data_IF_170362092228
#
_entry.id   IF_170362092228
#
_cell.length_a   1.000
_cell.length_b   1.000
_cell.length_c   1.000
_cell.angle_alpha   90.00
_cell.angle_beta   90.00
_cell.angle_gamma   90.00
#
_symmetry.space_group_name_H-M   'P 1'
#
loop_
_entity.id
_entity.type
_entity.pdbx_description
1 polymer ?
#
# COMPACT_ATOMS: atom_id res chain seq x y z
N UNK A 1 23.15 -8.83 -18.91
CA UNK A 1 22.62 -8.15 -17.39
C UNK A 1 21.60 -7.16 -17.72
N UNK A 2 20.42 -7.68 -17.16
CA UNK A 2 19.60 -6.46 -16.85
C UNK A 2 19.96 -5.62 -15.52
N UNK A 3 20.59 -4.09 -15.59
CA UNK A 3 20.17 -3.30 -14.95
C UNK A 3 18.84 -3.39 -14.42
N UNK A 4 18.45 -3.81 -12.85
CA UNK A 4 17.46 -3.89 -12.12
C UNK A 4 17.30 -2.29 -11.43
N UNK A 5 16.94 -1.37 -11.47
CA UNK A 5 16.57 -0.55 -10.61
C UNK A 5 15.49 -0.88 -10.20
N UNK A 6 16.01 -0.67 -8.96
CA UNK A 6 14.91 -1.14 -7.84
C UNK A 6 13.99 0.26 -6.99
N UNK A 7 13.06 0.93 -7.11
CA UNK A 7 12.00 1.88 -7.14
C UNK A 7 11.45 1.52 -5.52
N UNK A 8 12.13 2.18 -4.43
CA UNK A 8 11.70 2.19 -3.07
C UNK A 8 10.33 2.95 -2.83
N UNK A 9 9.54 2.38 -2.45
CA UNK A 9 8.28 3.16 -2.63
C UNK A 9 7.79 3.27 -0.54
N UNK A 10 7.31 4.03 -0.24
CA UNK A 10 6.66 4.18 1.15
C UNK A 10 5.23 4.26 1.35
N UNK A 11 4.72 3.10 1.93
CA UNK A 11 3.45 2.67 2.20
C UNK A 11 2.76 3.77 2.86
N UNK A 12 1.47 4.37 2.28
CA UNK A 12 0.96 5.27 3.10
C UNK A 12 0.14 4.96 4.63
N UNK A 13 0.21 3.81 4.64
CA UNK A 13 -0.74 3.15 5.36
C UNK A 13 -0.16 3.02 6.76
N UNK A 14 1.25 2.10 6.75
CA UNK A 14 2.22 1.53 7.87
C UNK A 14 3.37 2.49 7.38
N UNK A 15 3.72 3.88 6.66
CA UNK A 15 4.84 4.14 6.56
C UNK A 15 6.59 3.41 6.32
N UNK A 16 6.26 2.08 6.13
CA UNK A 16 7.03 1.11 5.37
C UNK A 16 7.75 1.20 4.04
N UNK A 17 9.25 1.31 3.69
CA UNK A 17 9.62 1.20 2.45
C UNK A 17 9.43 0.15 1.89
N UNK A 18 8.84 -0.49 0.76
CA UNK A 18 8.84 -1.46 -0.29
C UNK A 18 9.48 -1.54 -1.07
N UNK A 19 10.28 -2.69 -1.50
CA UNK A 19 11.36 -2.69 -2.89
C UNK A 19 9.89 -2.96 -3.94
N UNK A 20 9.66 -1.92 -4.86
CA UNK A 20 8.85 -2.73 -5.91
C UNK A 20 10.21 -2.30 -7.27
N UNK A 21 10.11 -3.90 -7.74
CA UNK A 21 10.55 -4.28 -9.18
C UNK A 21 10.23 -3.41 -10.50
N UNK A 22 10.86 -2.76 -11.00
CA UNK A 22 11.00 -1.78 -12.63
C UNK A 22 11.03 -2.68 -13.67
N UNK A 23 10.74 -4.02 -13.52
CA UNK A 23 10.47 -5.07 -14.53
C UNK A 23 9.00 -5.34 -14.49
N UNK A 24 8.16 -5.19 -16.08
CA UNK A 24 7.13 -5.32 -16.78
C UNK A 24 6.01 -4.58 -15.60
N UNK A 25 6.22 -3.27 -15.16
CA UNK A 25 4.90 -2.17 -14.19
C UNK A 25 4.52 -3.49 -12.89
N UNK A 26 5.19 -4.21 -12.38
CA UNK A 26 4.93 -5.04 -11.15
C UNK A 26 5.58 -4.00 -9.89
N UNK A 27 3.85 -3.93 -9.25
CA UNK A 27 3.73 -3.10 -7.93
C UNK A 27 3.12 -4.38 -6.82
N UNK A 28 4.12 -4.64 -5.57
CA UNK A 28 3.29 -5.50 -4.90
C UNK A 28 2.78 -4.74 -3.87
N UNK A 29 1.52 -4.59 -4.16
CA UNK A 29 0.69 -3.64 -3.88
C UNK A 29 -0.34 -2.68 -4.73
N UNK A 30 -0.83 -1.56 -4.30
CA UNK A 30 -1.76 -0.97 -5.39
C UNK A 30 -1.50 0.81 -5.18
N UNK A 31 -1.54 1.52 -6.15
CA UNK A 31 -1.63 3.00 -6.59
C UNK A 31 -2.88 3.36 -6.02
N UNK A 32 -3.41 4.43 -5.37
CA UNK A 32 -4.74 4.81 -5.24
C UNK A 32 -4.31 6.53 -4.76
N UNK A 33 -4.68 7.40 -5.94
CA UNK A 33 -4.77 8.68 -5.87
C UNK A 33 -3.00 9.43 -6.10
N UNK A 34 -2.19 8.34 -6.29
CA UNK A 34 -0.54 8.67 -6.57
C UNK A 34 -0.01 8.21 -5.14
N UNK A 35 -0.78 8.11 -3.97
CA UNK A 35 -0.09 7.31 -2.98
C UNK A 35 -0.16 5.69 -3.23
N UNK A 36 1.09 5.57 -2.64
CA UNK A 36 1.29 3.58 -2.80
C UNK A 36 0.86 2.92 -1.23
N UNK A 37 0.13 1.93 -1.51
CA UNK A 37 -0.31 1.17 -0.26
C UNK A 37 0.41 -0.22 -0.90
N UNK A 38 0.84 -0.50 0.71
CA UNK A 38 1.54 -2.10 -0.02
C UNK A 38 0.56 -3.29 0.29
N UNK A 39 1.29 -4.31 -0.90
CA UNK A 39 0.13 -5.51 -0.32
C UNK A 39 -0.34 -5.73 0.94
N UNK A 40 0.66 -5.96 2.32
CA UNK A 40 0.58 -6.10 3.25
C UNK A 40 -0.70 -5.10 3.51
N UNK A 41 -0.89 -4.22 3.72
CA UNK A 41 -2.04 -3.40 4.10
C UNK A 41 -2.70 -2.94 3.40
N UNK A 42 -2.83 -3.64 2.19
CA UNK A 42 -4.16 -3.80 0.99
C UNK A 42 -4.44 -4.91 1.24
N UNK A 43 -3.98 -6.28 1.53
CA UNK A 43 -4.88 -7.18 2.30
C UNK A 43 -5.20 -6.90 3.58
N UNK A 44 -4.75 -6.27 4.69
CA UNK A 44 -5.22 -6.31 5.98
C UNK A 44 -6.70 -5.25 5.96
N UNK A 45 -6.15 -4.54 4.95
CA UNK A 45 -7.71 -3.53 4.77
C UNK A 45 -8.66 -4.83 4.40
N UNK A 46 -8.55 -5.39 3.31
CA UNK A 46 -9.48 -5.88 2.67
C UNK A 46 -9.76 -7.44 3.46
N UNK A 47 -9.32 -7.65 4.53
CA UNK A 47 -9.38 -8.93 5.61
C UNK A 47 -10.36 -8.69 6.57
N UNK A 48 -9.76 -7.05 7.69
CA UNK A 48 -10.17 -7.02 8.66
C UNK A 48 -11.83 -6.93 8.69
N UNK A 49 -12.36 -7.40 9.71
CA UNK A 49 -13.88 -7.28 9.86
C UNK A 49 -13.87 -6.30 10.65
N UNK A 50 -15.00 -5.61 10.37
CA UNK A 50 -15.39 -4.93 11.32
C UNK A 50 -15.75 -4.90 12.65
N UNK A 51 -15.54 -6.09 13.26
CA UNK A 51 -15.66 -6.10 14.73
C UNK A 51 -14.48 -5.51 14.93
N UNK A 52 -13.24 -5.67 14.55
CA UNK A 52 -11.41 -6.05 14.62
C UNK A 52 -11.45 -4.20 15.15
N UNK A 53 -10.60 -4.50 16.05
CA UNK A 53 -10.11 -2.75 16.81
C UNK A 53 -9.53 -2.37 16.29
N UNK A 54 -9.05 -2.67 14.59
CA UNK A 54 -8.10 -2.15 13.80
C UNK A 54 -9.05 -1.58 12.81
N UNK A 55 -10.29 -2.15 12.71
CA UNK A 55 -11.03 -1.74 11.08
C UNK A 55 -10.98 0.15 11.09
N UNK A 56 -11.24 0.54 12.10
CA UNK A 56 -11.88 2.39 12.09
C UNK A 56 -10.48 2.74 11.44
N UNK A 57 -9.15 2.28 12.52
CA UNK A 57 -7.58 2.53 11.92
C UNK A 57 -7.52 2.75 10.68
N UNK A 58 -7.75 1.39 10.11
CA UNK A 58 -8.08 1.26 8.51
C UNK A 58 -8.56 2.12 7.83
N UNK A 59 -10.10 2.22 7.98
CA UNK A 59 -11.27 3.25 7.39
C UNK A 59 -10.82 4.57 7.44
N UNK A 60 -10.30 5.39 8.53
CA UNK A 60 -9.84 6.63 8.70
C UNK A 60 -8.14 6.98 7.49
N UNK A 61 -7.33 5.93 7.81
CA UNK A 61 -6.01 5.98 6.48
C UNK A 61 -6.59 6.22 5.25
N UNK A 62 -7.39 5.27 5.04
CA UNK A 62 -7.99 4.89 3.43
C UNK A 62 -8.79 5.96 3.12
N UNK A 63 -9.80 6.29 3.94
CA UNK A 63 -10.42 7.79 4.24
C UNK A 63 -9.42 9.32 3.70
N UNK A 64 -8.57 9.30 4.07
CA UNK A 64 -7.26 10.14 3.64
C UNK A 64 -6.96 10.28 2.22
N UNK A 65 -7.02 8.71 1.96
CA UNK A 65 -5.81 8.69 0.66
C UNK A 65 -7.13 9.22 -0.37
N UNK A 66 -8.19 8.56 -0.15
CA UNK A 66 -9.32 8.82 -1.10
C UNK A 66 -9.72 10.02 -1.00
N UNK A 67 -10.02 11.09 -0.52
CA UNK A 67 -10.92 12.04 -0.53
C UNK A 67 -9.63 13.12 -0.29
N UNK A 68 -8.19 13.00 -0.51
CA UNK A 68 -7.27 13.78 -0.76
C UNK A 68 -7.31 15.34 -1.60
#
# INVERSE_FOLDING_TARGET
MINKEIEKRVCVICNMENESYLYDNYIDGIIVNGEYICRHCEKEIIETSVEENKYDDYVDKIKVVIYK
#
